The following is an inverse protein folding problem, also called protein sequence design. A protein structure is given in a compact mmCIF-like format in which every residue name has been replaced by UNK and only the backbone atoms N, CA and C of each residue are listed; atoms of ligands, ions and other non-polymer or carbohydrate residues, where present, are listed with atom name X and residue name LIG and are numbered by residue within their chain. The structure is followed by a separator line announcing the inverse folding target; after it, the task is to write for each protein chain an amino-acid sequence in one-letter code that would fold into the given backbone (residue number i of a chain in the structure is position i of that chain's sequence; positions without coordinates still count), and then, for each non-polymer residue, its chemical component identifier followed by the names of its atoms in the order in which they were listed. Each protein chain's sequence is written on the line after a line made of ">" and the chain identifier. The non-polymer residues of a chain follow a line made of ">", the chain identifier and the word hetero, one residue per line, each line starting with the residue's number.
data_IF_551830424684
#
_entry.id   IF_551830424684
#
_cell.length_a   1.000
_cell.length_b   1.000
_cell.length_c   1.000
_cell.angle_alpha   90.00
_cell.angle_beta   90.00
_cell.angle_gamma   90.00
#
_symmetry.space_group_name_H-M   'P 1'
#
loop_
_entity.id
_entity.type
_entity.pdbx_description
1 polymer ?
#
# COMPACT_ATOMS: atom_id res chain seq x y z
N UNK A 1 22.13 -2.74 30.27
CA UNK A 1 22.96 -1.93 28.80
C UNK A 1 21.99 -1.51 27.49
N UNK A 2 22.73 -0.48 27.37
CA UNK A 2 21.89 0.58 26.92
C UNK A 2 22.48 0.54 25.11
N UNK A 3 22.41 -0.16 24.51
CA UNK A 3 22.03 -1.04 23.16
C UNK A 3 22.67 0.76 22.23
N UNK A 4 24.06 0.64 21.68
CA UNK A 4 24.42 1.84 21.22
C UNK A 4 24.44 1.56 19.69
N UNK A 5 22.90 2.21 19.32
CA UNK A 5 22.90 2.47 17.88
C UNK A 5 23.40 3.34 17.39
N UNK A 6 23.72 2.79 16.16
CA UNK A 6 24.31 4.02 15.34
C UNK A 6 22.92 4.91 15.13
N UNK A 7 23.99 5.80 15.10
CA UNK A 7 23.42 7.61 14.91
C UNK A 7 22.16 7.97 13.05
N UNK A 8 22.72 6.79 12.08
CA UNK A 8 22.18 6.45 10.97
C UNK A 8 21.25 5.14 10.54
N UNK A 9 20.94 5.33 11.97
CA UNK A 9 19.67 3.81 11.76
C UNK A 9 18.61 4.25 11.62
N UNK A 10 17.81 3.81 10.46
CA UNK A 10 16.41 4.62 9.94
C UNK A 10 15.62 3.86 11.18
N UNK A 11 14.74 4.70 11.70
CA UNK A 11 13.46 4.66 12.63
C UNK A 11 12.23 5.60 12.51
N UNK A 12 10.99 4.79 12.25
CA UNK A 12 9.87 4.59 12.15
C UNK A 12 9.76 5.52 13.78
N UNK A 13 8.60 7.07 13.66
CA UNK A 13 8.72 7.89 14.92
C UNK A 13 7.06 8.62 14.52
N UNK A 14 6.86 8.53 13.46
CA UNK A 14 5.37 8.84 13.58
C UNK A 14 4.07 8.06 12.28
N UNK A 15 2.74 7.87 12.36
CA UNK A 15 2.20 7.43 11.74
C UNK A 15 0.50 7.94 11.95
N UNK A 16 0.12 7.42 10.03
CA UNK A 16 -1.05 8.00 10.41
C UNK A 16 -1.97 6.71 9.56
N UNK A 17 -3.39 6.47 9.33
CA UNK A 17 -4.07 5.98 8.72
C UNK A 17 -5.58 6.75 8.89
N UNK A 18 -5.92 6.46 7.68
CA UNK A 18 -7.15 7.36 7.58
C UNK A 18 -8.24 6.58 6.52
N UNK A 19 -9.58 6.89 6.83
CA UNK A 19 -10.63 6.65 5.59
C UNK A 19 -11.46 7.31 5.76
N UNK A 20 -12.49 7.73 4.48
CA UNK A 20 -13.61 8.29 4.06
C UNK A 20 -14.64 7.61 3.58
N UNK A 21 -15.53 7.42 4.02
CA UNK A 21 -16.87 6.69 3.40
C UNK A 21 -17.48 7.47 2.42
N UNK A 22 -17.42 8.55 2.14
CA UNK A 22 -18.23 9.55 1.86
C UNK A 22 -18.04 9.20 -0.22
N UNK A 23 -19.05 9.22 -0.87
CA UNK A 23 -19.33 8.87 -1.88
C UNK A 23 -18.60 10.02 -2.90
N UNK A 24 -19.61 10.81 -3.34
CA UNK A 24 -19.41 11.98 -4.57
C UNK A 24 -18.79 12.93 -4.34
N UNK A 25 -19.06 13.05 -3.09
CA UNK A 25 -18.61 14.49 -2.50
C UNK A 25 -16.99 14.03 -1.41
N UNK A 26 -16.58 12.62 -1.47
CA UNK A 26 -15.66 12.15 -0.74
C UNK A 26 -14.31 12.55 -1.47
N UNK A 27 -12.98 12.51 -0.88
CA UNK A 27 -11.68 13.42 -1.14
C UNK A 27 -11.23 13.50 -2.43
N UNK A 28 -10.62 13.87 -3.14
CA UNK A 28 -9.39 13.78 -4.36
C UNK A 28 -8.18 13.31 -3.78
N UNK A 29 -7.32 12.50 -4.43
CA UNK A 29 -6.17 12.23 -4.06
C UNK A 29 -4.92 13.05 -3.34
N UNK A 30 -4.99 14.28 -3.88
CA UNK A 30 -4.13 14.94 -3.09
C UNK A 30 -4.38 15.46 -2.02
N UNK A 31 -5.16 16.10 -1.68
CA UNK A 31 -6.04 16.55 -0.61
C UNK A 31 -5.95 15.19 1.02
N UNK A 32 -6.19 14.11 0.38
CA UNK A 32 -6.52 13.07 0.94
C UNK A 32 -5.17 12.58 1.90
N UNK A 33 -3.77 12.45 0.65
CA UNK A 33 -2.52 12.53 1.42
C UNK A 33 -2.31 13.53 1.92
N UNK A 34 -2.51 14.90 1.87
CA UNK A 34 -2.09 15.82 2.51
C UNK A 34 -2.27 15.47 4.19
N UNK A 35 -3.96 15.43 4.11
CA UNK A 35 -4.63 15.01 5.63
C UNK A 35 -3.91 13.67 6.00
N UNK A 36 -3.22 12.57 5.97
CA UNK A 36 -2.77 11.65 6.47
C UNK A 36 -1.09 11.97 6.75
N UNK A 37 -0.65 12.93 5.67
CA UNK A 37 0.32 13.23 6.22
C UNK A 37 0.55 14.23 7.02
N UNK A 38 -0.09 15.65 7.51
CA UNK A 38 -0.34 15.95 8.71
C UNK A 38 -0.38 15.18 9.98
N UNK A 39 -1.40 14.20 9.92
CA UNK A 39 -1.55 13.37 11.35
C UNK A 39 -0.50 12.85 11.50
N UNK A 40 0.50 12.30 10.26
CA UNK A 40 1.60 11.56 10.52
C UNK A 40 2.76 12.21 11.32
N UNK A 41 2.85 13.78 11.22
CA UNK A 41 3.52 14.88 11.85
C UNK A 41 3.14 14.85 13.17
N UNK A 42 1.84 14.84 13.05
CA UNK A 42 1.23 15.31 14.55
C UNK A 42 1.36 13.88 15.58
N UNK A 43 1.32 12.84 15.12
CA UNK A 43 1.96 11.56 15.64
C UNK A 43 3.66 11.42 16.35
N UNK A 44 4.45 12.52 15.48
CA UNK A 44 5.71 12.68 16.39
C UNK A 44 5.85 13.30 17.66
N UNK A 45 4.39 14.46 17.42
CA UNK A 45 5.13 15.47 18.43
C UNK A 45 5.78 16.79 18.53
N UNK A 46 6.56 16.45 17.16
CA UNK A 46 7.38 17.51 16.73
C UNK A 46 6.91 19.03 15.66
N UNK A 47 6.47 20.33 15.95
CA UNK A 47 5.97 21.09 15.71
C UNK A 47 5.92 21.78 14.29
N UNK A 48 7.44 21.75 13.71
CA UNK A 48 8.00 22.62 12.84
C UNK A 48 8.56 21.09 11.82
N UNK A 49 7.35 20.17 12.04
CA UNK A 49 8.72 18.28 11.36
C UNK A 49 9.12 18.71 10.08
N UNK A 50 8.00 19.59 8.95
CA UNK A 50 7.79 19.97 7.85
C UNK A 50 9.57 20.15 7.28
N UNK A 51 10.08 20.77 8.15
CA UNK A 51 11.27 21.91 7.95
C UNK A 51 12.67 20.52 7.86
N UNK A 52 12.64 19.53 8.18
CA UNK A 52 13.24 18.54 8.15
C UNK A 52 13.27 17.30 7.46
N UNK A 53 12.27 17.43 6.45
CA UNK A 53 11.75 16.47 5.84
C UNK A 53 12.64 16.54 4.30
N UNK A 54 13.94 15.77 3.80
CA UNK A 54 14.11 15.64 2.75
C UNK A 54 14.05 14.99 1.36
N UNK A 55 12.90 14.01 2.07
CA UNK A 55 12.45 12.64 1.19
C UNK A 55 11.15 12.55 1.15
N UNK A 56 10.14 12.48 0.07
CA UNK A 56 8.95 12.45 -0.13
C UNK A 56 8.45 11.24 -1.00
N UNK A 57 8.23 9.94 -0.41
CA UNK A 57 8.02 8.48 -1.37
C UNK A 57 6.38 8.92 -0.98
N UNK A 58 5.63 8.56 -2.38
CA UNK A 58 4.58 8.36 -2.92
C UNK A 58 3.94 7.01 -3.44
N UNK A 59 3.33 6.43 -2.85
CA UNK A 59 2.79 4.80 -3.20
C UNK A 59 2.09 5.47 -5.00
N UNK A 60 2.29 4.30 -5.41
CA UNK A 60 1.09 4.83 -7.17
C UNK A 60 -0.06 4.86 -6.73
N UNK A 61 -1.06 5.46 -7.21
CA UNK A 61 -2.51 5.27 -7.18
C UNK A 61 -2.69 4.38 -8.33
N UNK A 62 -3.78 3.22 -8.08
CA UNK A 62 -3.67 2.54 -8.88
C UNK A 62 -4.65 3.00 -10.23
N UNK A 63 -5.09 4.57 -10.18
CA UNK A 63 -5.95 5.08 -11.03
C UNK A 63 -4.56 5.62 -11.96
N UNK A 64 -3.41 5.69 -12.05
CA UNK A 64 -2.47 6.16 -12.91
C UNK A 64 -2.43 5.19 -13.98
N UNK A 65 -2.53 3.58 -13.84
CA UNK A 65 -2.46 2.54 -14.58
C UNK A 65 -4.28 2.40 -15.15
N UNK A 66 -5.12 2.95 -14.52
CA UNK A 66 -6.53 2.95 -15.29
C UNK A 66 -6.62 3.48 -16.62
N UNK A 67 -6.89 2.48 -17.83
CA UNK A 67 -7.90 3.36 -19.14
C UNK A 67 -9.30 3.80 -18.69
N UNK A 68 -9.67 4.00 -17.56
CA UNK A 68 -11.02 5.29 -17.41
C UNK A 68 -9.99 6.46 -17.21
N UNK A 69 -9.07 6.40 -16.61
CA UNK A 69 -8.77 8.10 -16.75
C UNK A 69 -7.98 8.69 -17.88
N UNK A 70 -7.71 8.02 -18.56
CA UNK A 70 -7.49 8.46 -20.11
C UNK A 70 -9.10 9.46 -20.62
N UNK A 71 -9.86 9.22 -19.97
CA UNK A 71 -10.83 9.51 -20.42
C UNK A 71 -11.75 10.73 -19.61
N UNK A 72 -10.82 11.09 -18.42
CA UNK A 72 -11.12 11.92 -17.17
C UNK A 72 -9.97 12.63 -16.96
N UNK A 73 -10.17 13.95 -16.98
CA UNK A 73 -8.70 15.29 -16.63
C UNK A 73 -8.08 14.83 -15.37
N UNK A 74 -7.70 13.65 -15.35
CA UNK A 74 -6.91 13.12 -14.06
C UNK A 74 -5.48 12.89 -14.65
N UNK A 75 -4.92 13.81 -13.90
CA UNK A 75 -3.61 13.91 -13.94
C UNK A 75 -2.45 14.50 -13.46
N UNK A 76 -1.34 13.80 -12.54
CA UNK A 76 -0.38 14.47 -11.41
C UNK A 76 0.88 14.01 -12.09
N UNK A 77 1.66 15.05 -13.02
CA UNK A 77 2.59 14.92 -13.75
C UNK A 77 3.74 14.73 -12.44
N UNK A 78 3.78 15.12 -11.16
CA UNK A 78 4.96 14.76 -10.16
C UNK A 78 4.30 14.90 -8.77
N UNK A 79 3.68 13.88 -8.24
CA UNK A 79 2.70 13.78 -7.31
C UNK A 79 3.38 13.81 -5.67
N UNK A 80 4.74 13.28 -5.67
CA UNK A 80 5.49 13.92 -4.55
C UNK A 80 5.89 15.34 -4.57
N UNK A 81 6.15 16.06 -5.81
CA UNK A 81 6.17 17.58 -5.60
C UNK A 81 4.99 18.34 -5.11
N UNK A 82 4.08 18.10 -5.98
CA UNK A 82 2.43 18.29 -5.27
C UNK A 82 2.25 18.20 -3.68
N UNK A 83 2.18 17.31 -3.26
CA UNK A 83 2.12 17.00 -1.95
C UNK A 83 3.38 17.78 -1.14
N UNK A 84 4.78 18.04 -1.44
CA UNK A 84 5.41 18.87 -0.91
C UNK A 84 4.89 20.58 -0.81
N UNK A 85 4.60 20.68 -2.01
CA UNK A 85 3.84 22.37 -2.26
C UNK A 85 2.26 21.98 -0.99
N UNK A 86 1.86 21.42 -1.01
CA UNK A 86 0.55 21.85 0.08
C UNK A 86 1.00 21.58 1.35
N UNK A 87 2.19 20.47 1.42
CA UNK A 87 2.71 20.58 2.76
C UNK A 87 3.43 21.61 3.48
N UNK A 88 3.75 22.97 2.43
CA UNK A 88 4.85 24.24 2.88
C UNK A 88 6.01 23.91 2.83
N UNK A 89 6.39 22.46 2.02
CA UNK A 89 7.89 22.03 2.26
C UNK A 89 8.52 22.89 1.09
N UNK A 90 9.31 23.91 1.16
CA UNK A 90 9.77 24.91 -0.04
C UNK A 90 11.23 24.61 -0.21
N UNK A 91 11.84 23.42 0.43
CA UNK A 91 13.23 22.94 0.12
C UNK A 91 13.71 22.26 -1.25
N UNK A 92 14.52 21.61 -1.45
CA UNK A 92 15.09 20.76 -2.62
C UNK A 92 14.97 19.65 -2.01
N UNK A 93 14.37 18.99 -2.42
CA UNK A 93 13.81 16.77 -1.58
C UNK A 93 13.75 16.08 -2.53
N UNK A 94 14.41 14.87 -2.46
CA UNK A 94 14.11 13.70 -2.86
C UNK A 94 12.93 13.02 -3.38
N UNK A 95 12.12 13.32 -4.65
CA UNK A 95 11.03 13.13 -5.07
C UNK A 95 10.54 11.52 -5.34
N UNK A 96 10.23 10.79 -4.51
CA UNK A 96 10.52 9.56 -5.36
C UNK A 96 8.91 8.39 -5.16
N UNK A 97 8.57 8.28 -6.33
CA UNK A 97 6.84 7.63 -6.45
C UNK A 97 7.43 6.21 -7.09
N UNK A 98 6.27 5.90 -6.53
CA UNK A 98 6.83 3.76 -6.63
C UNK A 98 6.15 3.34 -7.83
N UNK A 99 6.59 2.13 -8.44
CA UNK A 99 5.96 1.46 -9.65
C UNK A 99 4.61 0.63 -8.78
N UNK A 100 3.83 0.68 -9.89
CA UNK A 100 2.62 -0.29 -9.08
C UNK A 100 2.79 -1.84 -8.42
N UNK A 101 1.86 -1.90 -7.69
CA UNK A 101 2.05 -3.16 -6.20
C UNK A 101 1.79 -3.06 -5.36
N UNK A 102 1.07 -4.01 -4.75
CA UNK A 102 0.69 -4.44 -3.60
C UNK A 102 1.79 -4.33 -2.25
N UNK A 103 3.21 -4.26 -2.89
CA UNK A 103 3.94 -4.30 -2.35
C UNK A 103 5.01 -3.11 -2.33
N UNK A 104 4.53 -1.78 -3.03
CA UNK A 104 5.16 -0.37 -3.18
C UNK A 104 5.36 -0.27 -2.40
N UNK A 105 4.52 0.05 -0.71
CA UNK A 105 5.36 0.73 0.20
C UNK A 105 6.25 0.41 0.88
N UNK A 106 6.49 -1.51 0.78
CA UNK A 106 7.43 -1.73 1.57
C UNK A 106 9.47 -1.66 0.29
N UNK A 107 8.65 -1.51 -0.91
CA UNK A 107 9.81 -0.42 -1.59
C UNK A 107 10.34 0.79 -0.95
N UNK A 108 9.23 1.50 -1.32
CA UNK A 108 9.72 3.38 -0.67
C UNK A 108 10.40 3.25 1.03
N UNK A 109 9.78 2.47 1.58
CA UNK A 109 10.67 2.14 3.14
C UNK A 109 11.75 1.95 2.73
N UNK A 110 12.01 0.52 2.39
CA UNK A 110 13.32 0.47 1.75
C UNK A 110 14.51 1.03 1.49
N UNK A 111 14.34 1.95 -0.12
CA UNK A 111 14.73 3.07 -0.72
C UNK A 111 15.39 3.92 0.49
N UNK A 112 14.18 4.68 1.36
CA UNK A 112 14.29 5.77 2.19
C UNK A 112 15.25 5.17 3.13
N UNK A 113 14.99 4.23 3.71
CA UNK A 113 15.68 3.58 4.73
C UNK A 113 17.62 2.94 4.18
N UNK A 114 17.90 2.74 3.37
CA UNK A 114 18.90 2.60 2.27
C UNK A 114 19.73 4.06 2.76
N UNK A 115 18.79 5.07 1.96
CA UNK A 115 19.17 6.47 1.91
C UNK A 115 19.61 7.09 3.61
N UNK A 116 18.75 6.90 4.10
CA UNK A 116 19.48 7.52 6.01
C UNK A 116 20.24 6.73 5.97
N UNK A 117 20.35 5.64 5.93
CA UNK A 117 21.68 4.43 6.57
C UNK A 117 22.96 5.41 5.75
N UNK A 118 22.96 5.61 4.41
CA UNK A 118 23.95 6.52 3.62
C UNK A 118 24.33 7.53 4.12
N UNK A 119 23.49 8.10 5.11
CA UNK A 119 23.43 9.53 5.61
C UNK A 119 23.13 10.81 4.04
N UNK A 120 22.23 10.21 3.18
CA UNK A 120 22.04 11.19 2.12
C UNK A 120 20.62 11.91 2.40
N UNK A 121 19.99 11.12 3.52
CA UNK A 121 18.49 11.91 3.80
C UNK A 121 18.59 11.80 5.33
N UNK A 122 17.72 12.53 5.92
CA UNK A 122 17.98 12.64 7.73
C UNK A 122 16.44 12.03 8.10
N UNK A 123 15.63 13.00 7.69
CA UNK A 123 13.95 12.68 7.40
C UNK A 123 13.43 12.49 6.16
N UNK A 124 12.07 11.76 6.45
CA UNK A 124 11.63 11.24 5.47
C UNK A 124 10.06 11.15 5.11
N UNK A 125 9.05 11.30 4.51
CA UNK A 125 7.66 11.65 4.47
C UNK A 125 7.17 10.11 3.42
N UNK A 126 6.54 9.26 3.78
CA UNK A 126 6.50 8.31 2.92
C UNK A 126 4.95 8.36 2.89
N UNK A 127 3.82 7.99 1.82
CA UNK A 127 2.25 8.51 1.78
C UNK A 127 1.76 7.74 0.71
N UNK A 128 0.49 7.01 0.85
CA UNK A 128 -0.35 6.16 0.18
C UNK A 128 -1.38 6.28 0.20
N UNK A 129 -2.20 6.40 -0.81
CA UNK A 129 -3.99 5.89 -0.56
C UNK A 129 -4.69 5.44 -1.76
N UNK A 130 -5.42 5.45 -1.43
CA UNK A 130 -6.62 5.12 -3.02
C UNK A 130 -7.78 5.92 -2.83
N UNK A 131 -8.44 6.53 -3.37
CA UNK A 131 -10.01 6.86 -3.34
C UNK A 131 -10.86 6.74 -4.47
N UNK A 132 -10.63 5.42 -4.57
CA UNK A 132 -11.38 4.62 -5.71
C UNK A 132 -13.36 4.76 -5.33
N UNK A 133 -13.41 4.84 -3.85
CA UNK A 133 -14.86 5.02 -3.63
C UNK A 133 -15.23 6.39 -3.64
N UNK A 134 -14.62 7.14 -3.97
CA UNK A 134 -15.12 8.80 -4.52
C UNK A 134 -15.25 8.87 -6.49
N UNK A 135 -14.18 8.29 -6.81
CA UNK A 135 -13.60 7.90 -8.12
C UNK A 135 -15.11 7.41 -8.60
N UNK A 136 -15.13 6.35 -8.69
CA UNK A 136 -16.44 5.33 -8.91
C UNK A 136 -17.81 6.17 -8.88
N UNK A 137 -17.74 6.88 -7.94
CA UNK A 137 -19.05 7.04 -7.20
C UNK A 137 -19.57 9.04 -8.09
N UNK A 138 -18.62 9.48 -8.54
CA UNK A 138 -17.86 10.74 -9.49
C UNK A 138 -18.66 10.51 -10.69
N UNK A 139 -17.97 9.39 -11.34
CA UNK A 139 -18.08 8.74 -12.63
C UNK A 139 -19.37 7.76 -12.84
N UNK A 140 -19.72 7.61 -12.15
CA UNK A 140 -20.92 6.75 -12.38
C UNK A 140 -22.27 8.23 -11.89
N UNK A 141 -22.28 9.12 -11.39
CA UNK A 141 -23.18 10.30 -11.06
C UNK A 141 -22.75 11.52 -12.27
N UNK A 142 -22.07 11.05 -13.48
CA UNK A 142 -21.16 11.72 -14.60
C UNK A 142 -20.44 12.74 -14.32
N UNK A 143 -20.26 12.83 -13.36
CA UNK A 143 -19.43 14.03 -12.59
C UNK A 143 -17.81 13.96 -13.39
N UNK A 144 -17.26 14.61 -13.57
CA UNK A 144 -15.47 14.85 -14.07
C UNK A 144 -14.84 14.66 -12.74
N UNK A 145 -13.97 14.02 -12.99
CA UNK A 145 -13.22 13.92 -11.91
C UNK A 145 -11.89 15.07 -11.42
N UNK A 146 -11.69 16.04 -12.38
CA UNK A 146 -10.58 17.43 -12.33
C UNK A 146 -9.65 17.09 -11.08
N UNK A 147 -8.96 15.95 -11.40
CA UNK A 147 -7.94 15.91 -10.50
C UNK A 147 -6.67 15.37 -11.28
N UNK A 148 -5.87 16.87 -10.94
CA UNK A 148 -4.82 17.27 -11.57
C UNK A 148 -3.65 18.16 -10.51
N UNK A 149 -2.29 18.02 -11.40
CA UNK A 149 -1.73 19.38 -10.88
C UNK A 149 -0.45 18.74 -11.57
N UNK A 150 0.38 19.76 -11.85
CA UNK A 150 1.44 20.07 -12.90
C UNK A 150 2.63 21.04 -12.36
N UNK A 151 2.71 20.41 -10.95
CA UNK A 151 4.03 21.58 -9.77
C UNK A 151 5.37 21.47 -10.93
N UNK A 152 5.62 20.84 -12.07
CA UNK A 152 7.12 20.82 -12.78
C UNK A 152 8.32 19.52 -12.07
N UNK A 153 9.25 19.59 -13.23
CA UNK A 153 9.90 18.56 -13.06
C UNK A 153 9.25 16.57 -13.22
N UNK A 154 10.19 15.93 -12.57
CA UNK A 154 9.85 14.33 -12.72
C UNK A 154 10.45 13.64 -11.23
N UNK A 155 9.65 13.35 -10.68
CA UNK A 155 10.05 12.24 -9.57
C UNK A 155 10.61 11.10 -10.27
N UNK A 156 11.87 10.51 -9.17
CA UNK A 156 12.41 9.31 -9.03
C UNK A 156 11.63 8.24 -9.03
N UNK A 157 11.42 7.05 -9.75
CA UNK A 157 10.62 5.85 -9.78
C UNK A 157 11.23 4.86 -9.28
N UNK A 158 10.64 4.49 -8.02
CA UNK A 158 11.32 3.49 -7.24
C UNK A 158 10.72 2.00 -7.21
N UNK A 159 11.21 0.85 -7.19
CA UNK A 159 10.98 -0.03 -8.04
C UNK A 159 10.61 -0.21 -9.52
N UNK A 160 9.57 -1.87 -9.89
CA UNK A 160 9.76 -2.03 -11.16
C UNK A 160 8.40 -1.26 -11.50
N UNK A 161 8.29 -0.73 -12.79
CA UNK A 161 6.88 -0.04 -13.28
C UNK A 161 6.66 -1.15 -14.43
N UNK A 162 6.79 -2.29 -14.46
CA UNK A 162 5.81 -3.02 -15.37
C UNK A 162 4.49 -3.88 -15.08
N UNK A 163 4.04 -3.97 -16.50
CA UNK A 163 2.42 -4.70 -15.98
C UNK A 163 2.28 -5.46 -15.21
N UNK A 164 3.41 -6.56 -14.54
CA UNK A 164 3.24 -7.79 -13.86
C UNK A 164 2.23 -9.14 -15.14
N UNK A 165 2.04 -8.58 -16.32
CA UNK A 165 1.33 -9.74 -16.89
C UNK A 165 1.74 -9.87 -18.67
N UNK A 166 1.62 -10.41 -19.27
CA UNK A 166 1.95 -10.67 -20.86
C UNK A 166 0.39 -10.26 -21.64
N UNK A 167 0.61 -9.96 -23.22
CA UNK A 167 -0.37 -9.84 -24.12
C UNK A 167 -1.07 -10.71 -23.79
N UNK A 168 -0.55 -12.08 -23.67
CA UNK A 168 -1.68 -13.84 -23.72
C UNK A 168 -2.19 -14.01 -22.25
N UNK A 169 -1.22 -13.82 -21.21
CA UNK A 169 -2.29 -13.57 -20.00
C UNK A 169 -3.77 -12.88 -20.00
N UNK A 170 -3.18 -11.35 -20.27
CA UNK A 170 -4.68 -10.84 -20.78
C UNK A 170 -5.50 -10.81 -21.76
N UNK A 171 -5.32 -11.50 -22.82
CA UNK A 171 -6.10 -12.22 -23.36
C UNK A 171 -6.97 -13.44 -22.34
N UNK A 172 -6.55 -13.46 -21.69
CA UNK A 172 -7.32 -14.44 -20.42
C UNK A 172 -8.00 -14.06 -19.27
N UNK A 173 -7.87 -13.05 -19.31
CA UNK A 173 -8.03 -12.04 -18.31
C UNK A 173 -7.73 -12.51 -16.98
N UNK A 174 -6.14 -12.68 -16.92
CA UNK A 174 -4.81 -12.69 -15.82
C UNK A 174 -4.55 -11.58 -15.39
N UNK A 175 -4.97 -10.15 -15.73
CA UNK A 175 -4.41 -8.87 -15.56
C UNK A 175 -5.06 -8.60 -14.18
N UNK A 176 -6.28 -9.62 -13.83
CA UNK A 176 -7.18 -8.74 -12.22
C UNK A 176 -6.70 -10.11 -11.16
N UNK A 177 -5.67 -9.44 -10.01
CA UNK A 177 -5.68 -10.13 -9.01
C UNK A 177 -6.82 -11.37 -8.59
N UNK A 178 -7.89 -10.76 -8.89
CA UNK A 178 -9.40 -11.86 -8.45
C UNK A 178 -8.98 -12.80 -9.28
N UNK A 179 -8.58 -12.77 -10.55
CA UNK A 179 -8.41 -14.07 -11.35
C UNK A 179 -7.31 -14.82 -11.22
N UNK A 180 -5.70 -14.21 -10.81
CA UNK A 180 -5.04 -14.61 -11.14
C UNK A 180 -4.59 -15.73 -9.64
N UNK A 181 -5.19 -14.97 -8.54
CA UNK A 181 -5.42 -15.46 -6.78
C UNK A 181 -5.99 -16.94 -6.43
N UNK A 182 -6.84 -17.07 -7.36
CA UNK A 182 -7.36 -18.37 -7.54
C UNK A 182 -6.60 -19.49 -8.16
N UNK A 183 -5.90 -19.26 -8.96
CA UNK A 183 -5.17 -19.93 -9.70
C UNK A 183 -4.01 -20.45 -8.81
N UNK A 184 -3.29 -19.85 -8.07
CA UNK A 184 -2.56 -20.23 -6.94
C UNK A 184 -3.06 -20.88 -5.86
N UNK A 185 -4.49 -20.71 -5.18
CA UNK A 185 -5.35 -21.16 -4.40
C UNK A 185 -5.38 -22.65 -4.66
N UNK A 186 -5.66 -22.24 -6.13
CA UNK A 186 -6.14 -24.55 -6.60
C UNK A 186 -4.81 -25.45 -6.81
N UNK A 187 -4.13 -24.55 -7.00
CA UNK A 187 -2.71 -25.25 -7.13
C UNK A 187 -2.33 -26.08 -5.54
N UNK A 188 -2.49 -25.12 -4.27
CA UNK A 188 -2.58 -25.06 -3.15
C UNK A 188 -3.10 -26.21 -2.78
N UNK A 189 -4.35 -25.87 -2.79
CA UNK A 189 -5.30 -27.24 -2.80
C UNK A 189 -5.01 -28.40 -3.20
N UNK A 190 -4.15 -28.26 -4.22
CA UNK A 190 -4.12 -30.10 -5.11
C UNK A 190 -2.82 -30.47 -4.48
N UNK A 191 -2.24 -29.60 -4.15
CA UNK A 191 -0.64 -29.93 -3.08
C UNK A 191 -0.96 -30.88 -2.12
N UNK A 192 -2.10 -30.14 -1.20
CA UNK A 192 -2.44 -30.03 0.21
C UNK A 192 -3.21 -31.54 -0.18
N UNK A 193 -4.16 -32.28 -0.96
CA UNK A 193 -4.98 -33.14 -1.62
C UNK A 193 -6.18 -32.95 -1.14
N UNK A 194 -6.62 -31.50 -0.67
CA UNK A 194 -8.32 -30.71 -0.36
C UNK A 194 -9.00 -30.66 -1.34
N UNK A 195 -9.95 -31.33 -0.94
CA UNK A 195 -11.07 -31.04 -1.12
C UNK A 195 -11.87 -29.63 -1.29
N UNK A 196 -12.77 -28.86 -2.58
CA UNK A 196 -12.51 -27.25 -2.44
C UNK A 196 -13.30 -27.15 -1.19
N UNK A 197 -14.39 -27.87 -0.71
CA UNK A 197 -15.03 -27.53 0.79
C UNK A 197 -14.02 -27.35 1.32
N UNK A 198 -12.99 -28.02 1.97
CA UNK A 198 -12.28 -27.89 3.00
C UNK A 198 -11.37 -26.72 2.23
N UNK A 199 -10.73 -26.62 1.75
CA UNK A 199 -10.34 -25.51 1.33
C UNK A 199 -10.56 -24.26 1.90
N UNK A 200 -12.23 -24.47 1.22
CA UNK A 200 -12.99 -22.97 1.34
C UNK A 200 -13.40 -22.65 2.72
N UNK A 201 -13.52 -23.71 3.58
CA UNK A 201 -13.81 -23.77 5.43
C UNK A 201 -12.77 -23.19 5.74
N UNK A 202 -11.48 -23.90 5.52
CA UNK A 202 -9.73 -23.35 6.22
C UNK A 202 -9.96 -21.89 6.23
N UNK A 203 -10.08 -21.40 4.75
CA UNK A 203 -10.19 -20.11 4.44
C UNK A 203 -11.67 -19.24 4.80
N UNK A 204 -12.51 -19.59 5.35
CA UNK A 204 -13.31 -19.11 5.66
C UNK A 204 -12.94 -18.84 7.15
N UNK A 205 -13.39 -19.86 7.99
CA UNK A 205 -12.51 -19.89 9.24
C UNK A 205 -11.37 -18.60 9.72
N UNK A 206 -10.47 -18.94 8.73
CA UNK A 206 -9.22 -17.83 8.82
C UNK A 206 -10.19 -16.40 8.55
N UNK A 207 -10.50 -15.96 7.79
CA UNK A 207 -11.19 -14.77 7.23
C UNK A 207 -12.07 -14.30 8.40
N UNK A 208 -12.40 -15.23 8.98
CA UNK A 208 -13.66 -14.96 9.99
C UNK A 208 -12.90 -14.02 11.32
N UNK A 209 -11.57 -14.66 11.52
CA UNK A 209 -10.75 -14.42 12.87
C UNK A 209 -10.75 -13.27 12.78
N UNK A 210 -10.02 -12.48 11.34
CA UNK A 210 -9.73 -11.13 10.95
C UNK A 210 -11.29 -10.25 10.61
N UNK A 211 -12.21 -10.39 10.87
CA UNK A 211 -13.08 -9.91 10.56
C UNK A 211 -13.70 -9.49 11.79
N UNK A 212 -13.30 -10.41 13.11
CA UNK A 212 -13.79 -10.49 14.50
C UNK A 212 -12.61 -9.26 15.28
N UNK A 213 -11.29 -9.39 14.55
CA UNK A 213 -10.57 -8.41 14.79
C UNK A 213 -11.00 -6.75 14.26
N UNK A 214 -11.28 -7.21 13.05
CA UNK A 214 -11.53 -5.57 12.23
C UNK A 214 -12.69 -5.14 12.76
N UNK A 215 -13.69 -5.51 13.37
CA UNK A 215 -15.09 -5.20 13.73
C UNK A 215 -14.59 -4.57 15.08
N UNK A 216 -13.26 -4.21 15.78
CA UNK A 216 -12.94 -3.58 16.85
C UNK A 216 -12.08 -2.27 15.92
N UNK A 217 -12.19 -2.53 15.39
CA UNK A 217 -10.77 -1.07 14.43
C UNK A 217 -11.70 -0.11 13.76
N UNK A 218 -11.83 0.82 14.54
CA UNK A 218 -12.55 1.96 13.39
C UNK A 218 -12.03 2.58 11.94
N UNK A 219 -10.90 2.05 11.72
CA UNK A 219 -10.42 2.52 10.63
C UNK A 219 -10.29 1.01 9.59
N UNK A 220 -11.15 0.10 9.90
CA UNK A 220 -11.60 -0.80 8.78
C UNK A 220 -12.62 -0.09 8.05
N UNK A 221 -12.64 -0.49 6.90
CA UNK A 221 -13.70 -0.46 6.06
C UNK A 221 -14.64 -0.70 6.16
N UNK A 222 -15.35 -2.27 6.57
CA UNK A 222 -15.84 -3.41 6.83
C UNK A 222 -15.88 -3.50 8.31
N UNK A 223 -16.22 -2.88 9.57
CA UNK A 223 -15.81 -2.80 10.99
C UNK A 223 -16.89 -3.91 11.27
N UNK A 224 -17.58 -5.12 10.58
CA UNK A 224 -18.60 -6.28 11.10
C UNK A 224 -17.85 -7.66 11.03
N UNK A 225 -18.13 -8.32 12.40
CA UNK A 225 -18.25 -10.10 12.03
C UNK A 225 -18.69 -10.69 11.31
N UNK A 226 -18.32 -11.49 10.83
CA UNK A 226 -18.80 -12.54 9.74
C UNK A 226 -18.18 -14.30 10.41
N UNK A 227 -19.27 -14.96 10.54
CA UNK A 227 -19.18 -16.36 10.88
C UNK A 227 -18.52 -16.71 9.53
N UNK A 228 -17.84 -17.91 9.81
CA UNK A 228 -17.42 -18.97 8.52
C UNK A 228 -18.21 -19.01 7.55
N UNK A 229 -19.68 -19.39 8.34
CA UNK A 229 -20.41 -19.71 7.30
C UNK A 229 -21.52 -18.86 6.31
N UNK A 230 -21.23 -17.66 6.90
CA UNK A 230 -21.53 -16.42 6.57
C UNK A 230 -20.38 -15.55 4.82
N UNK A 231 -19.77 -15.97 5.33
CA UNK A 231 -18.33 -16.01 4.12
C UNK A 231 -18.18 -16.84 3.26
N UNK A 232 -18.67 -18.17 3.65
CA UNK A 232 -18.56 -19.68 2.73
C UNK A 232 -20.05 -19.37 1.94
N UNK A 233 -20.93 -19.08 2.51
CA UNK A 233 -22.01 -19.32 1.68
C UNK A 233 -21.94 -18.48 0.39
N UNK A 234 -22.69 -18.56 -0.35
CA UNK A 234 -22.59 -17.73 -1.88
C UNK A 234 -24.45 -17.29 -1.71
N UNK A 235 -24.61 -16.02 -1.80
CA UNK A 235 -25.53 -15.47 -1.74
C UNK A 235 -25.76 -13.98 -2.78
N UNK A 236 -26.82 -13.35 -2.77
CA UNK A 236 -26.51 -12.05 -3.79
C UNK A 236 -25.79 -10.84 -3.63
N UNK A 237 -25.78 -10.58 -2.17
CA UNK A 237 -24.32 -9.67 -1.05
C UNK A 237 -23.08 -10.80 -1.56
N UNK A 238 -22.87 -11.84 -1.21
CA UNK A 238 -21.81 -12.53 -1.47
C UNK A 238 -21.48 -13.60 -2.43
N UNK A 239 -21.63 -12.87 -3.98
CA UNK A 239 -21.54 -13.90 -4.77
C UNK A 239 -20.13 -14.12 -5.27
N UNK A 240 -20.15 -15.39 -5.90
CA UNK A 240 -18.79 -15.83 -6.29
C UNK A 240 -17.94 -14.71 -7.30
N UNK A 241 -16.79 -14.48 -7.18
CA UNK A 241 -16.09 -13.62 -7.73
C UNK A 241 -14.90 -14.80 -8.72
N UNK A 242 -14.06 -15.35 -7.95
CA UNK A 242 -13.53 -16.13 -8.85
C UNK A 242 -12.92 -17.13 -7.92
N UNK A 243 -13.42 -19.04 -8.73
CA UNK A 243 -13.80 -20.00 -8.04
C UNK A 243 -12.22 -20.53 -7.00
N UNK A 244 -12.49 -20.46 -5.94
CA UNK A 244 -13.14 -21.10 -4.79
C UNK A 244 -13.72 -19.68 -3.89
N UNK A 245 -13.43 -18.54 -4.43
CA UNK A 245 -13.42 -17.41 -3.53
C UNK A 245 -15.00 -16.74 -4.15
N UNK A 246 -15.41 -16.58 -2.81
CA UNK A 246 -16.80 -15.69 -2.42
C UNK A 246 -16.31 -14.14 -2.18
N UNK A 247 -17.57 -13.06 -2.70
CA UNK A 247 -16.62 -11.58 -2.60
C UNK A 247 -16.10 -11.59 -1.35
N UNK A 248 -16.67 -12.03 0.08
CA UNK A 248 -15.87 -11.51 0.87
C UNK A 248 -14.59 -12.37 1.50
N UNK A 249 -14.04 -13.08 0.55
CA UNK A 249 -12.98 -13.37 0.82
C UNK A 249 -11.89 -13.09 -0.19
N UNK A 250 -12.35 -11.61 -0.98
CA UNK A 250 -11.85 -10.63 -1.31
C UNK A 250 -11.41 -9.54 -1.16
N UNK A 251 -10.61 -8.86 -1.51
CA UNK A 251 -10.11 -7.19 -1.17
C UNK A 251 -11.44 -6.25 -1.65
N UNK A 252 -11.44 -5.35 -0.52
CA UNK A 252 -12.35 -4.38 -1.11
C UNK A 252 -11.58 -3.32 -2.49
N UNK A 253 -12.28 -3.24 -3.11
CA UNK A 253 -11.43 -1.98 -4.51
C UNK A 253 -12.30 -0.81 -4.08
N UNK A 254 -13.60 -0.56 -3.88
CA UNK A 254 -14.08 0.66 -3.45
C UNK A 254 -14.56 1.03 -2.27
N UNK A 255 -13.06 1.46 -1.60
CA UNK A 255 -12.22 2.42 -0.92
C UNK A 255 -11.68 3.94 -0.94
N UNK A 256 -12.18 4.65 -0.08
CA UNK A 256 -10.82 5.87 0.28
C UNK A 256 -9.92 5.57 1.73
N UNK A 257 -9.15 5.43 1.44
CA UNK A 257 -8.04 5.15 2.37
C UNK A 257 -6.84 5.37 2.34
N UNK A 258 -5.87 5.92 3.01
CA UNK A 258 -4.75 6.61 3.20
C UNK A 258 -3.83 6.30 3.97
N UNK A 259 -2.76 6.17 4.20
CA UNK A 259 -1.64 6.25 5.33
C UNK A 259 -0.42 6.84 5.03
N UNK A 260 -0.08 7.47 6.19
CA UNK A 260 0.89 8.20 5.98
C UNK A 260 2.30 7.61 7.32
N UNK A 261 3.61 8.14 7.21
CA UNK A 261 4.78 7.33 7.85
C UNK A 261 5.96 8.43 7.56
N UNK A 262 6.75 8.83 8.59
CA UNK A 262 7.54 9.36 9.14
C UNK A 262 8.77 8.55 9.56
N UNK A 263 10.15 8.73 8.83
CA UNK A 263 11.20 7.71 8.81
C UNK A 263 12.45 9.01 8.68
N UNK A 264 12.62 8.77 10.00
CA UNK A 264 14.44 9.35 10.33
C UNK A 264 15.48 8.73 10.75
N UNK A 265 16.48 9.16 10.87
CA UNK A 265 17.99 8.71 11.38
C UNK A 265 17.68 9.24 12.99
N UNK A 266 18.42 7.59 13.65
CA UNK A 266 18.24 7.87 15.07
C UNK A 266 19.37 9.16 15.38
N UNK A 267 20.38 9.87 14.99
CA UNK A 267 20.92 10.95 15.54
C UNK A 267 19.80 11.98 15.41
N UNK A 268 18.91 12.41 14.07
CA UNK A 268 17.74 13.34 14.11
C UNK A 268 16.99 12.83 15.24
N UNK A 269 15.88 11.45 15.23
CA UNK A 269 15.03 11.32 16.34
C UNK A 269 15.54 11.95 17.90
N UNK A 270 16.98 11.66 17.78
CA UNK A 270 17.86 12.11 19.57
C UNK A 270 17.72 13.35 19.58
N UNK A 271 17.75 14.85 18.80
CA UNK A 271 18.25 15.65 19.03
C UNK A 271 16.86 16.60 18.86
N UNK A 272 15.86 15.77 18.15
CA UNK A 272 14.57 16.38 18.68
C UNK A 272 13.78 15.74 19.72
N UNK A 273 14.37 15.13 20.74
CA UNK A 273 13.57 14.38 21.81
C UNK A 273 12.96 13.43 21.72
N UNK A 274 12.71 13.12 20.84
CA UNK A 274 11.42 11.31 20.37
C UNK A 274 11.77 10.55 21.67
N UNK A 275 10.89 10.24 22.27
CA UNK A 275 10.57 9.24 23.20
C UNK A 275 10.75 7.64 22.70
N UNK A 276 11.67 7.37 23.03
CA UNK A 276 11.91 6.17 23.24
C UNK A 276 11.14 5.13 22.83
N UNK A 277 9.75 5.14 23.25
CA UNK A 277 8.08 4.87 23.01
C UNK A 277 7.67 4.20 21.88
N UNK A 278 7.94 5.48 21.13
CA UNK A 278 7.51 5.99 19.85
C UNK A 278 8.36 5.78 18.41
N UNK A 279 9.44 5.47 19.25
CA UNK A 279 10.77 4.64 17.95
C UNK A 279 10.67 2.77 17.30
N UNK A 280 10.35 3.12 16.40
CA UNK A 280 10.23 1.38 15.96
C UNK A 280 11.72 1.55 14.82
N UNK A 281 12.49 0.83 15.19
CA UNK A 281 13.30 0.48 14.33
C UNK A 281 13.20 -0.37 12.99
N UNK A 282 14.09 -0.53 12.04
CA UNK A 282 13.94 -1.62 11.03
C UNK A 282 15.15 -2.03 11.47
N UNK A 283 15.00 -3.64 11.55
CA UNK A 283 15.80 -4.38 11.71
C UNK A 283 16.44 -5.14 10.33
N UNK A 284 15.79 -5.71 9.27
CA UNK A 284 15.99 -5.63 8.20
C UNK A 284 14.81 -5.71 6.79
N UNK A 285 15.73 -5.37 6.04
CA UNK A 285 14.90 -5.69 4.43
C UNK A 285 15.27 -6.26 3.50
N UNK A 286 14.75 -6.84 2.63
CA UNK A 286 14.68 -7.66 1.54
C UNK A 286 13.38 -7.00 0.60
N UNK A 287 14.09 -6.79 -0.79
CA UNK A 287 12.81 -6.86 -1.79
C UNK A 287 13.68 -8.21 -3.48
N UNK A 288 13.07 -8.95 -3.51
CA UNK A 288 13.53 -9.43 -4.57
C UNK A 288 12.17 -10.13 -5.76
N UNK A 289 11.82 -10.54 -6.37
CA UNK A 289 11.14 -10.63 -7.55
C UNK A 289 10.72 -11.80 -8.09
N UNK A 290 9.84 -12.56 -7.99
CA UNK A 290 9.44 -13.64 -8.99
C UNK A 290 8.92 -13.75 -10.03
N UNK A 291 9.74 -14.42 -11.06
CA UNK A 291 8.73 -14.41 -12.65
C UNK A 291 7.30 -13.36 -12.37
N UNK A 292 7.43 -12.62 -13.28
CA UNK A 292 6.40 -11.86 -12.90
C UNK A 292 5.27 -12.51 -13.89
N UNK A 293 5.28 -12.91 -14.93
CA UNK A 293 4.51 -13.57 -15.71
C UNK A 293 3.92 -14.87 -15.09
N UNK A 294 2.39 -14.81 -14.76
CA UNK A 294 2.23 -16.22 -13.86
C UNK A 294 2.46 -17.25 -14.46
N UNK A 295 2.08 -17.64 -15.61
CA UNK A 295 2.01 -18.57 -17.04
C UNK A 295 3.39 -19.05 -17.05
N UNK A 296 4.38 -18.83 -16.79
CA UNK A 296 5.79 -18.84 -16.86
C UNK A 296 6.20 -19.21 -15.68
N UNK A 297 5.70 -19.32 -14.47
CA UNK A 297 6.56 -19.55 -13.26
C UNK A 297 6.20 -21.38 -13.34
N UNK A 298 7.63 -22.15 -13.05
CA UNK A 298 7.21 -23.48 -13.32
C UNK A 298 7.12 -24.28 -12.07
N UNK A 299 6.20 -23.83 -10.94
CA UNK A 299 5.81 -24.17 -9.83
C UNK A 299 4.78 -22.71 -9.21
N UNK A 300 3.32 -22.95 -8.82
CA UNK A 300 2.99 -22.00 -8.49
C UNK A 300 2.23 -22.27 -6.88
N UNK A 301 2.80 -22.65 -6.15
CA UNK A 301 3.10 -23.26 -4.93
C UNK A 301 3.81 -22.67 -4.10
N UNK A 302 5.36 -22.42 -4.90
CA UNK A 302 6.22 -21.74 -4.52
C UNK A 302 6.97 -20.96 -5.04
N UNK A 303 7.32 -19.98 -4.39
CA UNK A 303 8.11 -18.48 -4.17
C UNK A 303 9.46 -18.63 -3.51
N UNK A 304 10.50 -18.85 -4.40
CA UNK A 304 11.66 -18.42 -4.15
C UNK A 304 12.25 -17.10 -3.84
N UNK A 305 11.29 -16.33 -4.42
CA UNK A 305 11.63 -15.15 -3.47
C UNK A 305 11.07 -14.63 -2.54
N UNK A 306 10.32 -15.28 -1.74
CA UNK A 306 9.47 -15.02 -0.43
C UNK A 306 10.65 -15.50 0.65
N UNK A 307 10.88 -16.70 -0.35
CA UNK A 307 12.18 -17.89 0.72
C UNK A 307 13.33 -17.48 0.68
N UNK A 308 13.90 -16.55 -0.04
CA UNK A 308 14.67 -15.97 0.05
C UNK A 308 15.06 -14.61 0.69
N UNK A 309 13.91 -13.99 0.69
CA UNK A 309 13.76 -12.49 1.38
C UNK A 309 13.32 -12.95 2.89
N UNK A 310 12.95 -14.47 3.21
CA UNK A 310 12.79 -14.64 4.66
C UNK A 310 14.09 -14.83 5.30
N UNK A 311 14.62 -15.66 4.54
CA UNK A 311 16.24 -16.08 4.63
C UNK A 311 17.13 -14.94 5.20
N UNK A 312 16.99 -14.28 4.47
CA UNK A 312 17.98 -12.51 4.22
C UNK A 312 17.38 -11.18 5.91
N UNK A 313 16.04 -11.85 5.87
CA UNK A 313 15.90 -10.76 6.82
C UNK A 313 15.95 -11.34 8.21
N UNK A 314 15.92 -12.96 8.43
CA UNK A 314 15.50 -13.51 9.63
C UNK A 314 17.28 -13.89 9.99
N UNK A 315 18.30 -13.67 9.16
CA UNK A 315 19.55 -13.70 9.60
C UNK A 315 20.57 -13.18 10.78
#
# INVERSE_FOLDING_TARGET
>A
MTLNIPGNTPVIVGVADIIDRRKEDGPDPLSFLVKASELSFQDTGISNLHSYIDAIGVVRFSVDFSTATNQSNFGYSNFPRSLAKKLNINKDIFELYSGMGGNAPQVLIQEVSKRIYNNEVQCALISGGEVLQTMISKLKAGNSLDWEDHPGGSPEIVGINDEGFSSDEKKHFMDLPSNVYPIFANALRSEKSQSSKEHLKECSELFSKFSKVAEKNSNSWFPKYRSPEEIEKVTDSNRLVGFPYTKYLNSMIRVNMASSMIIMSEKLSKELNISQKKKIYLHGSCILNDIWNVSKRPKLIESPAIKKCGEEVLS
#
